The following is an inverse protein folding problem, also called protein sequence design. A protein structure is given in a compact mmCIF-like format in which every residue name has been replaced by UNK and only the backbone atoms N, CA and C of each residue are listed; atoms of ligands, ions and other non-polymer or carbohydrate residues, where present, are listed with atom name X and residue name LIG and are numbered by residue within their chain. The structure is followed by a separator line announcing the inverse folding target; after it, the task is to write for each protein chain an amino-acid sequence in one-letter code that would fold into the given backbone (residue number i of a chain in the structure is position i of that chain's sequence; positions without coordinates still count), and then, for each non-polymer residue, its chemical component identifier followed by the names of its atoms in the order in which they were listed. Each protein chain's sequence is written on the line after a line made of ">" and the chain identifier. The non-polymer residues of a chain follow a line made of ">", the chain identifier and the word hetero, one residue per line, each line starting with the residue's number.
data_IF_732679033915
#
_entry.id   IF_732679033915
#
_cell.length_a   1.000
_cell.length_b   1.000
_cell.length_c   1.000
_cell.angle_alpha   90.00
_cell.angle_beta   90.00
_cell.angle_gamma   90.00
#
_symmetry.space_group_name_H-M   'P 1'
#
loop_
_entity.id
_entity.type
_entity.pdbx_description
1 polymer ?
#
# COMPACT_ATOMS: atom_id res chain seq x y z
N UNK A 1 17.15 23.28 -20.53
CA UNK A 1 16.65 22.56 -19.70
C UNK A 1 16.59 22.09 -19.03
N UNK A 2 16.47 21.73 -19.26
CA UNK A 2 15.96 20.86 -18.35
C UNK A 2 15.85 20.76 -17.05
N UNK A 3 16.84 21.76 -16.60
CA UNK A 3 17.12 21.52 -15.46
C UNK A 3 16.45 22.33 -14.72
N UNK A 4 15.64 23.20 -15.16
CA UNK A 4 14.49 23.79 -14.13
C UNK A 4 13.90 22.44 -13.16
N UNK A 5 13.87 21.70 -14.17
CA UNK A 5 13.44 20.58 -13.13
C UNK A 5 13.85 19.87 -12.56
N UNK A 6 15.22 20.13 -12.75
CA UNK A 6 16.12 19.81 -11.76
C UNK A 6 16.07 19.84 -10.19
N UNK A 7 15.58 21.22 -9.67
CA UNK A 7 15.39 21.31 -8.91
C UNK A 7 14.10 21.56 -8.12
N UNK A 8 13.11 21.31 -8.81
CA UNK A 8 11.90 20.76 -8.98
C UNK A 8 11.97 19.00 -8.58
N UNK A 9 12.60 18.62 -8.93
CA UNK A 9 12.63 17.46 -9.11
C UNK A 9 12.96 16.77 -7.95
N UNK A 10 13.90 17.57 -7.45
CA UNK A 10 14.70 16.89 -6.10
C UNK A 10 13.67 17.04 -4.92
N UNK A 11 12.79 17.43 -4.95
CA UNK A 11 12.22 17.46 -3.93
C UNK A 11 10.51 16.83 -4.17
N UNK A 12 10.45 16.70 -5.58
CA UNK A 12 8.74 16.17 -5.80
C UNK A 12 9.10 14.68 -7.23
N UNK A 13 8.65 14.01 -6.84
CA UNK A 13 8.63 12.78 -7.63
C UNK A 13 8.31 13.42 -9.48
N UNK A 14 8.80 12.59 -9.86
CA UNK A 14 8.14 12.76 -11.54
C UNK A 14 6.57 12.56 -11.80
N UNK A 15 6.40 12.68 -12.92
CA UNK A 15 4.77 11.29 -13.19
C UNK A 15 5.21 10.03 -13.21
N UNK A 16 6.76 9.69 -13.77
CA UNK A 16 6.62 8.42 -13.80
C UNK A 16 6.89 7.31 -12.72
N UNK A 17 7.53 8.64 -11.93
CA UNK A 17 7.75 7.96 -10.38
C UNK A 17 6.44 8.17 -9.39
N UNK A 18 5.06 8.52 -9.97
CA UNK A 18 4.27 8.74 -9.12
C UNK A 18 3.15 7.33 -9.47
N UNK A 19 3.21 7.18 -10.96
CA UNK A 19 2.34 7.06 -12.11
C UNK A 19 2.65 5.30 -12.64
N UNK A 20 1.57 4.26 -12.61
CA UNK A 20 2.26 3.80 -13.43
C UNK A 20 0.93 3.17 -14.38
N UNK A 21 1.00 3.07 -15.83
CA UNK A 21 0.37 2.87 -16.60
C UNK A 21 0.30 1.25 -16.89
N UNK A 22 -0.69 0.47 -16.54
CA UNK A 22 -1.28 -0.63 -16.94
C UNK A 22 -2.28 -0.72 -17.41
N UNK A 23 -2.78 -1.16 -18.83
CA UNK A 23 -3.56 -1.58 -19.81
C UNK A 23 -4.61 -0.01 -20.22
N UNK A 24 -4.13 0.74 -20.16
CA UNK A 24 -4.61 2.25 -20.54
C UNK A 24 -5.05 2.73 -18.84
N UNK A 25 -4.42 2.28 -17.65
CA UNK A 25 -5.30 2.77 -16.51
C UNK A 25 -4.69 3.39 -15.89
N UNK A 26 -4.16 4.06 -15.29
CA UNK A 26 -3.43 4.42 -14.08
C UNK A 26 -3.51 4.11 -12.93
N UNK A 27 -2.46 3.79 -12.32
CA UNK A 27 -2.24 3.01 -11.00
C UNK A 27 -0.61 3.82 -10.04
N UNK A 28 -1.43 3.99 -8.89
CA UNK A 28 -0.16 5.01 -8.17
C UNK A 28 0.68 3.96 -7.67
N UNK A 29 2.10 4.23 -7.91
CA UNK A 29 3.38 3.66 -7.52
C UNK A 29 3.15 3.39 -5.71
N UNK A 30 3.80 2.62 -5.44
CA UNK A 30 4.47 2.17 -4.34
C UNK A 30 5.32 3.37 -3.64
N UNK A 31 5.20 4.27 -2.53
CA UNK A 31 5.98 5.36 -1.60
C UNK A 31 7.61 4.75 -1.99
N UNK A 32 8.76 5.19 -2.94
CA UNK A 32 10.01 4.96 -3.34
C UNK A 32 10.82 5.05 -1.82
N UNK A 33 10.28 6.16 -1.31
CA UNK A 33 11.14 6.50 -0.19
C UNK A 33 11.12 5.50 0.93
N UNK A 34 10.10 4.67 1.28
CA UNK A 34 9.55 3.93 2.67
C UNK A 34 10.71 2.80 3.11
N UNK A 35 11.21 2.90 3.95
CA UNK A 35 11.94 1.76 4.58
C UNK A 35 11.83 0.36 4.01
N UNK A 36 12.49 -0.23 3.06
CA UNK A 36 12.19 -1.67 2.42
C UNK A 36 11.94 -2.93 3.27
N UNK A 37 12.16 -2.63 4.67
CA UNK A 37 11.42 -4.02 5.71
C UNK A 37 10.19 -3.65 5.65
N UNK A 38 10.02 -2.43 6.00
CA UNK A 38 8.01 -1.65 6.15
C UNK A 38 7.72 -2.29 4.63
N UNK A 39 7.83 -1.95 3.56
CA UNK A 39 7.66 -2.43 2.20
C UNK A 39 7.58 -3.81 2.07
N UNK A 40 8.74 -4.54 2.37
CA UNK A 40 8.55 -5.89 2.56
C UNK A 40 7.50 -6.57 3.18
N UNK A 41 7.25 -6.44 4.35
CA UNK A 41 5.65 -6.25 5.24
C UNK A 41 4.70 -5.93 4.92
N UNK A 42 4.89 -4.79 4.58
CA UNK A 42 3.23 -4.88 3.66
C UNK A 42 2.78 -4.97 2.23
N UNK A 43 3.40 -5.56 1.77
CA UNK A 43 3.67 -5.97 0.44
C UNK A 43 3.56 -7.89 0.26
N UNK A 44 3.90 -8.12 1.78
CA UNK A 44 3.63 -9.60 1.78
C UNK A 44 2.26 -9.72 2.82
N UNK A 45 1.98 -8.66 3.33
CA UNK A 45 0.73 -8.42 3.70
C UNK A 45 -0.47 -8.44 2.45
N UNK A 46 -0.51 -8.19 1.55
CA UNK A 46 -1.41 -7.32 0.45
C UNK A 46 -1.47 -8.59 -0.70
N UNK A 47 0.12 -9.54 -0.49
CA UNK A 47 -0.50 -10.70 -1.08
C UNK A 47 -1.33 -11.66 -0.81
N UNK A 48 -0.97 -11.64 0.57
CA UNK A 48 -1.61 -12.85 1.16
C UNK A 48 -3.47 -12.47 1.47
N UNK A 49 -3.43 -11.20 1.38
CA UNK A 49 -4.70 -10.53 1.86
C UNK A 49 -5.55 -10.63 -0.23
N UNK A 50 -4.67 -10.34 -0.87
CA UNK A 50 -5.59 -10.41 -2.43
C UNK A 50 -5.82 -12.28 -2.61
N UNK A 51 -4.87 -13.09 -2.32
CA UNK A 51 -5.47 -14.43 -2.20
C UNK A 51 -6.47 -14.48 -1.39
N UNK A 52 -6.66 -14.18 -0.10
CA UNK A 52 -7.95 -14.56 0.81
C UNK A 52 -8.84 -14.12 0.12
N UNK A 53 -9.14 -12.78 -0.96
CA UNK A 53 -9.68 -12.07 -1.74
C UNK A 53 -10.56 -13.39 -2.24
N UNK A 54 -9.26 -14.19 -3.20
CA UNK A 54 -9.92 -14.78 -4.66
C UNK A 54 -10.68 -16.35 -3.97
N UNK A 55 -10.37 -16.53 -2.58
CA UNK A 55 -10.73 -17.77 -1.96
C UNK A 55 -12.33 -17.41 -1.63
N UNK A 56 -12.06 -16.52 -0.99
CA UNK A 56 -13.70 -16.10 -0.23
C UNK A 56 -14.42 -15.22 -1.35
N UNK A 57 -14.17 -15.06 -2.41
CA UNK A 57 -15.09 -14.90 -3.66
C UNK A 57 -15.31 -16.39 -4.01
N UNK A 58 -14.34 -17.22 -4.23
CA UNK A 58 -14.92 -18.71 -4.41
C UNK A 58 -16.01 -19.31 -3.47
N UNK A 59 -15.76 -19.04 -2.45
CA UNK A 59 -16.60 -19.73 -1.14
C UNK A 59 -17.81 -18.86 -1.41
N UNK A 60 -18.46 -17.72 -1.74
CA UNK A 60 -19.12 -16.67 -1.88
C UNK A 60 -19.47 -16.50 -0.70
N UNK A 61 -18.17 -16.12 0.67
CA UNK A 61 -18.30 -15.54 1.58
C UNK A 61 -18.02 -14.04 1.71
N UNK A 62 -19.37 -13.50 1.88
CA UNK A 62 -19.58 -11.78 1.57
C UNK A 62 -18.57 -11.59 2.74
N UNK A 63 -18.76 -11.90 4.33
CA UNK A 63 -17.68 -11.79 5.34
C UNK A 63 -16.49 -11.75 5.02
N UNK A 64 -16.35 -12.85 4.54
CA UNK A 64 -14.54 -12.94 4.11
C UNK A 64 -14.14 -12.56 3.22
N UNK A 65 -15.12 -12.09 2.18
CA UNK A 65 -14.24 -10.81 1.30
C UNK A 65 -14.38 -9.48 1.80
N UNK A 66 -15.00 -9.24 2.62
CA UNK A 66 -15.17 -8.02 3.01
C UNK A 66 -13.72 -7.63 4.30
N UNK A 67 -13.48 -8.71 4.96
CA UNK A 67 -12.22 -8.70 5.83
C UNK A 67 -11.27 -8.86 4.95
N UNK A 68 -11.21 -9.48 3.76
CA UNK A 68 -9.61 -9.69 2.74
C UNK A 68 -10.02 -8.44 2.48
N UNK A 69 -10.62 -7.82 1.86
CA UNK A 69 -11.01 -6.56 0.88
C UNK A 69 -10.32 -5.14 1.60
N UNK A 70 -9.96 -5.49 3.46
CA UNK A 70 -10.44 -4.62 4.86
C UNK A 70 -8.61 -3.95 4.76
N UNK A 71 -8.25 -5.69 4.42
CA UNK A 71 -6.64 -6.14 4.56
C UNK A 71 -5.55 -5.44 3.50
N UNK A 72 -6.49 -5.94 2.12
CA UNK A 72 -5.89 -5.28 1.25
C UNK A 72 -5.78 -3.82 0.86
N UNK A 73 -6.94 -2.71 1.57
CA UNK A 73 -6.76 -1.83 1.76
C UNK A 73 -6.16 -0.99 2.56
N UNK A 74 -5.62 -1.32 3.99
CA UNK A 74 -4.40 -1.27 4.95
C UNK A 74 -3.18 -1.70 4.20
N UNK A 75 -2.90 -2.54 3.55
CA UNK A 75 -1.31 -2.72 2.75
C UNK A 75 -1.46 -1.53 1.89
N UNK A 76 -2.39 -1.37 0.69
CA UNK A 76 -1.98 -0.26 -0.28
C UNK A 76 -1.99 1.09 0.10
N UNK A 77 -2.95 1.37 1.45
CA UNK A 77 -3.01 2.66 2.19
C UNK A 77 -1.17 2.58 2.57
N UNK A 78 -1.06 1.76 3.25
CA UNK A 78 0.72 1.89 4.15
C UNK A 78 1.39 2.15 3.00
N UNK A 79 1.85 1.63 1.99
CA UNK A 79 2.17 1.51 0.49
C UNK A 79 2.32 2.99 -0.15
N UNK A 80 1.27 3.56 0.41
CA UNK A 80 1.19 4.69 -0.10
C UNK A 80 0.06 4.80 -2.13
N UNK A 81 -0.15 3.33 -2.44
CA UNK A 81 -1.18 3.38 -3.31
C UNK A 81 -2.48 3.52 -3.50
N UNK A 82 -2.80 4.34 -1.86
CA UNK A 82 -4.09 4.47 -1.60
C UNK A 82 -4.07 5.44 -0.91
N UNK A 83 -5.16 6.08 -0.87
CA UNK A 83 -5.28 7.28 0.17
C UNK A 83 -5.13 8.61 -0.21
N UNK A 84 -4.51 9.39 0.60
CA UNK A 84 -3.75 10.43 0.12
C UNK A 84 -2.53 10.60 -0.74
N UNK A 85 -1.81 11.28 -1.67
CA UNK A 85 -0.97 11.18 -2.25
C UNK A 85 -0.11 11.05 -1.43
N UNK A 86 0.90 10.35 -1.43
CA UNK A 86 2.56 9.83 -0.40
C UNK A 86 3.45 11.26 -1.20
N UNK A 87 3.44 12.01 -2.20
CA UNK A 87 4.24 13.10 -2.66
C UNK A 87 3.78 14.52 -1.81
N UNK A 88 2.57 14.51 -1.81
CA UNK A 88 1.80 15.34 -0.51
C UNK A 88 2.02 15.78 0.54
N UNK A 89 3.01 14.30 1.01
CA UNK A 89 3.26 14.49 2.80
C UNK A 89 4.78 14.51 2.60
N UNK A 90 5.35 15.21 4.19
CA UNK A 90 6.35 14.63 4.49
C UNK A 90 6.79 13.22 4.94
N UNK A 91 8.24 12.97 4.66
CA UNK A 91 8.72 11.45 4.41
C UNK A 91 8.15 11.12 5.99
N UNK A 92 8.87 11.80 6.72
CA UNK A 92 8.52 11.01 8.31
C UNK A 92 7.09 10.67 8.78
N UNK A 93 6.12 11.46 8.63
CA UNK A 93 4.65 11.44 8.23
C UNK A 93 4.27 9.94 7.36
N UNK A 94 4.67 10.07 6.19
CA UNK A 94 4.27 8.90 5.29
C UNK A 94 5.23 7.34 6.16
N UNK A 95 6.17 7.69 6.72
CA UNK A 95 7.07 6.40 7.18
C UNK A 95 5.96 6.13 8.44
N UNK A 96 5.34 6.96 9.06
CA UNK A 96 4.46 6.28 10.76
C UNK A 96 3.47 6.09 10.22
N UNK A 97 2.98 6.63 9.00
CA UNK A 97 1.87 5.67 8.60
C UNK A 97 1.68 4.47 7.60
N UNK A 98 2.90 4.39 7.58
CA UNK A 98 3.04 3.04 6.75
C UNK A 98 3.41 1.94 8.01
N UNK A 99 4.45 2.31 8.98
CA UNK A 99 4.70 1.48 10.56
C UNK A 99 3.38 1.29 11.04
N UNK A 100 2.51 2.64 10.95
CA UNK A 100 1.30 1.69 11.87
C UNK A 100 0.44 1.02 10.86
N UNK A 101 0.18 0.78 9.62
CA UNK A 101 -0.43 0.21 8.70
C UNK A 101 0.25 -1.31 9.12
N UNK A 102 1.36 -1.73 9.16
CA UNK A 102 2.26 -2.97 9.45
C UNK A 102 1.68 -3.38 10.71
N UNK A 103 1.39 -2.39 11.85
CA UNK A 103 1.03 -2.78 12.94
C UNK A 103 -0.49 -3.35 13.22
N UNK A 104 -1.59 -2.96 12.11
CA UNK A 104 -2.77 -2.97 12.17
C UNK A 104 -2.69 -4.45 11.76
N UNK A 105 -1.86 -4.41 10.38
CA UNK A 105 -2.06 -5.96 9.98
C UNK A 105 -1.85 -7.22 10.63
N UNK A 106 -0.79 -6.81 11.09
CA UNK A 106 0.21 -7.50 12.22
C UNK A 106 -1.35 -8.37 13.13
N UNK A 107 -2.15 -7.20 13.84
CA UNK A 107 -3.23 -7.25 15.13
C UNK A 107 -4.18 -8.19 14.26
N UNK A 108 -4.52 -7.48 13.10
CA UNK A 108 -5.67 -8.61 12.41
C UNK A 108 -5.19 -10.13 12.49
N UNK A 109 -3.65 -10.50 12.30
CA UNK A 109 -3.66 -11.90 11.72
C UNK A 109 -3.12 -12.65 13.31
N UNK A 110 -2.92 -11.69 14.05
CA UNK A 110 -3.18 -11.97 15.77
C UNK A 110 -4.28 -12.76 16.49
N UNK A 111 -5.34 -11.80 16.15
CA UNK A 111 -6.74 -12.01 16.28
C UNK A 111 -7.22 -12.96 15.54
N UNK A 112 -6.67 -13.67 14.02
CA UNK A 112 -7.40 -14.53 13.46
C UNK A 112 -6.79 -15.88 13.89
N UNK A 113 -5.55 -15.51 14.21
CA UNK A 113 -4.95 -16.46 15.54
C UNK A 113 -5.71 -17.30 16.64
N UNK A 114 -5.70 -16.21 17.17
CA UNK A 114 -6.43 -16.64 18.14
C UNK A 114 -8.12 -16.94 18.28
N UNK A 115 -8.70 -17.31 16.90
CA UNK A 115 -9.79 -17.69 17.10
C UNK A 115 -10.09 -18.96 16.84
N UNK A 116 -8.76 -19.59 16.45
CA UNK A 116 -8.08 -21.19 16.68
C UNK A 116 -7.95 -21.48 17.94
#
# INVERSE_FOLDING_TARGET
>A
MANRNDSADTESATDDERWLVIGGRRWRRTDPELPADVVTALKSHLGRARSAVRVAKKAEDDEAIAAARHRVGLAKHGLGERGPYWWDHPLATRITSAEHAVRQLDDLDDREAQKN
#
